data_IF_265103104822
#
_entry.id   IF_265103104822
#
_cell.length_a   1.000
_cell.length_b   1.000
_cell.length_c   1.000
_cell.angle_alpha   90.00
_cell.angle_beta   90.00
_cell.angle_gamma   90.00
#
_symmetry.space_group_name_H-M   'P 1'
#
loop_
_entity.id
_entity.type
_entity.pdbx_description
1 polymer ?
#
# COMPACT_ATOMS: atom_id res chain seq x y z
N UNK A 1 11.38 -10.01 -16.65
CA UNK A 1 11.94 -10.69 -15.62
C UNK A 1 10.89 -11.33 -14.90
N UNK A 2 10.62 -12.06 -13.84
CA UNK A 2 9.70 -12.67 -13.21
C UNK A 2 9.23 -11.43 -11.92
N UNK A 3 7.43 -11.55 -12.24
CA UNK A 3 6.71 -10.55 -10.76
C UNK A 3 6.99 -10.83 -9.61
N UNK A 4 7.84 -11.67 -8.61
CA UNK A 4 8.33 -12.11 -7.52
C UNK A 4 9.71 -11.12 -7.02
N UNK A 5 10.23 -11.21 -8.65
CA UNK A 5 11.71 -10.50 -8.35
C UNK A 5 11.52 -8.69 -7.98
N UNK A 6 10.40 -8.33 -8.87
CA UNK A 6 10.10 -6.89 -8.90
C UNK A 6 9.49 -6.62 -7.47
N UNK A 7 8.82 -7.49 -7.32
CA UNK A 7 8.00 -7.15 -6.26
C UNK A 7 8.99 -6.98 -4.74
N UNK A 8 9.83 -8.40 -4.98
CA UNK A 8 11.18 -8.40 -4.25
C UNK A 8 11.65 -7.00 -3.71
N UNK A 9 12.43 -6.65 -4.80
CA UNK A 9 12.88 -5.49 -5.27
C UNK A 9 12.57 -4.11 -4.84
N UNK A 10 10.93 -3.68 -4.73
CA UNK A 10 9.92 -2.65 -4.11
C UNK A 10 9.95 -2.89 -2.78
N UNK A 11 10.30 -4.34 -2.36
CA UNK A 11 10.05 -4.14 -0.93
C UNK A 11 11.24 -4.10 -0.25
N UNK A 12 12.66 -4.37 -0.73
CA UNK A 12 13.88 -4.12 -0.57
C UNK A 12 13.87 -2.32 0.29
N UNK A 13 13.41 -1.87 -1.37
CA UNK A 13 12.97 -0.22 -1.55
C UNK A 13 12.61 -0.16 -0.25
N UNK A 14 11.50 -0.39 0.15
CA UNK A 14 10.22 0.22 1.22
C UNK A 14 11.69 -0.06 3.02
N UNK A 15 11.40 -1.30 2.39
CA UNK A 15 12.70 -1.91 3.79
C UNK A 15 13.17 -0.72 4.20
N UNK A 16 14.15 -0.21 3.26
CA UNK A 16 15.27 1.55 3.33
C UNK A 16 14.55 2.51 4.59
N UNK A 17 13.28 2.60 3.61
CA UNK A 17 11.69 3.76 4.54
C UNK A 17 11.98 2.94 5.86
N UNK A 18 11.11 1.70 6.40
CA UNK A 18 11.39 1.46 7.71
C UNK A 18 11.96 1.16 8.53
N UNK A 19 13.11 1.03 8.38
CA UNK A 19 14.51 1.35 8.44
C UNK A 19 14.92 2.53 9.18
N UNK A 20 14.38 3.57 8.62
CA UNK A 20 14.94 5.19 8.23
C UNK A 20 14.10 5.70 9.38
N UNK A 21 13.16 5.06 9.63
CA UNK A 21 11.78 5.53 10.51
C UNK A 21 11.09 6.66 9.62
N UNK A 22 10.93 6.25 8.26
CA UNK A 22 10.35 7.41 7.09
C UNK A 22 8.99 6.69 6.72
N UNK A 23 8.15 7.83 6.79
CA UNK A 23 6.54 7.06 6.43
C UNK A 23 5.88 7.30 5.53
N UNK A 24 6.88 6.93 4.34
CA UNK A 24 6.43 6.55 2.72
C UNK A 24 6.70 5.53 2.64
N UNK A 25 5.99 4.62 1.48
CA UNK A 25 6.12 3.65 0.64
C UNK A 25 6.30 3.65 -0.37
N UNK A 26 6.94 2.98 -1.23
CA UNK A 26 7.03 3.12 -2.81
C UNK A 26 5.62 1.76 -3.12
N UNK A 27 4.79 1.89 -3.85
CA UNK A 27 3.49 1.25 -4.56
C UNK A 27 3.78 0.91 -5.75
N UNK A 28 4.13 -0.41 -6.55
CA UNK A 28 4.26 -0.89 -7.11
C UNK A 28 2.38 -0.90 -8.01
N UNK A 29 2.36 -0.19 -8.97
CA UNK A 29 1.05 0.48 -9.38
C UNK A 29 0.70 -0.64 -10.93
N UNK A 30 1.80 -1.32 -11.44
CA UNK A 30 1.83 -1.83 -12.39
C UNK A 30 3.06 -2.07 -12.98
N UNK A 31 3.10 -3.33 -13.98
CA UNK A 31 4.41 -3.77 -14.66
C UNK A 31 4.04 -3.82 -16.21
N UNK A 32 5.23 -3.66 -17.09
CA UNK A 32 5.11 -3.87 -18.16
C UNK A 32 6.78 -4.60 -18.93
N UNK A 33 6.52 -5.75 -19.74
CA UNK A 33 7.70 -5.64 -20.48
C UNK A 33 7.64 -4.73 -21.43
N UNK A 34 9.29 -4.45 -21.55
CA UNK A 34 9.40 -3.36 -22.79
C UNK A 34 10.55 -4.20 -23.65
N UNK A 35 10.01 -4.14 -25.22
CA UNK A 35 10.73 -5.00 -26.26
C UNK A 35 12.25 -3.68 -26.40
N UNK A 36 13.03 -4.01 -25.85
CA UNK A 36 14.31 -3.20 -25.77
C UNK A 36 15.83 -3.89 -26.00
N UNK A 37 16.74 -3.51 -26.34
CA UNK A 37 17.58 -4.44 -26.93
C UNK A 37 18.49 -4.01 -25.30
N UNK A 38 18.67 -4.84 -24.82
CA UNK A 38 19.45 -4.98 -23.38
C UNK A 38 20.90 -5.15 -23.61
N UNK A 39 21.75 -3.73 -24.32
CA UNK A 39 22.91 -3.83 -24.48
C UNK A 39 23.64 -2.77 -24.01
N UNK A 40 22.56 -1.82 -24.01
CA UNK A 40 23.24 -0.20 -24.17
C UNK A 40 23.79 0.26 -22.68
N UNK A 41 24.50 1.03 -22.06
CA UNK A 41 24.53 1.78 -20.94
C UNK A 41 23.88 2.19 -20.33
N UNK A 42 23.87 1.66 -18.92
CA UNK A 42 22.53 2.52 -18.17
C UNK A 42 21.81 4.15 -18.42
N UNK A 43 22.89 5.20 -18.74
CA UNK A 43 22.73 6.85 -18.68
C UNK A 43 21.99 6.72 -20.06
N UNK A 44 22.15 6.04 -21.70
CA UNK A 44 21.61 6.10 -22.71
C UNK A 44 20.00 5.27 -22.47
N UNK A 45 20.23 4.57 -21.31
CA UNK A 45 18.78 4.09 -21.17
C UNK A 45 17.85 5.16 -21.09
N UNK A 46 18.16 5.46 -19.47
CA UNK A 46 17.52 6.38 -19.05
C UNK A 46 17.46 7.98 -19.47
N UNK A 47 17.95 8.13 -20.55
CA UNK A 47 18.05 9.22 -21.58
C UNK A 47 16.48 8.72 -22.69
N UNK A 48 16.97 7.55 -23.55
CA UNK A 48 15.83 7.03 -24.18
C UNK A 48 14.60 7.09 -23.52
N UNK A 49 14.33 6.52 -22.16
CA UNK A 49 13.25 6.22 -21.73
C UNK A 49 12.62 7.60 -21.37
N UNK A 50 13.41 8.43 -20.78
CA UNK A 50 13.09 10.32 -20.56
C UNK A 50 13.17 11.42 -21.68
N UNK A 51 13.39 10.58 -22.97
CA UNK A 51 12.73 11.96 -24.32
C UNK A 51 14.28 12.91 -23.23
N UNK A 52 14.92 13.14 -22.95
CA UNK A 52 15.29 14.31 -22.69
C UNK A 52 16.89 14.38 -23.90
N UNK A 53 17.40 13.71 -24.25
CA UNK A 53 18.51 13.36 -24.99
C UNK A 53 18.07 12.97 -26.78
N UNK A 54 17.66 11.85 -26.22
CA UNK A 54 17.60 10.89 -26.90
C UNK A 54 16.20 10.72 -27.23
N UNK A 55 15.63 9.82 -28.27
CA UNK A 55 14.50 9.21 -28.33
C UNK A 55 14.46 7.24 -28.62
N UNK A 56 13.48 6.66 -28.13
CA UNK A 56 12.92 5.20 -28.51
C UNK A 56 11.62 4.64 -28.52
N UNK A 57 11.70 4.28 -29.63
CA UNK A 57 10.06 3.81 -29.76
C UNK A 57 9.73 2.89 -29.02
N UNK A 58 10.84 2.13 -28.26
CA UNK A 58 10.43 0.61 -27.30
C UNK A 58 9.89 1.01 -26.17
N UNK A 59 10.01 2.67 -25.72
CA UNK A 59 9.78 3.25 -24.30
C UNK A 59 8.53 3.97 -24.52
N UNK A 60 7.95 4.37 -25.76
CA UNK A 60 6.60 4.83 -25.86
C UNK A 60 5.30 4.22 -24.86
N UNK A 61 5.18 2.86 -24.83
CA UNK A 61 4.33 2.16 -24.31
C UNK A 61 4.43 2.14 -22.90
N UNK A 62 5.55 2.66 -22.01
CA UNK A 62 5.60 2.41 -20.73
C UNK A 62 5.81 4.26 -20.39
N UNK A 63 5.68 4.84 -21.36
CA UNK A 63 5.09 6.45 -21.50
C UNK A 63 3.46 6.18 -21.13
N UNK A 64 2.74 5.38 -22.10
CA UNK A 64 1.23 5.74 -21.90
C UNK A 64 0.67 4.94 -20.69
N UNK A 65 1.26 3.47 -20.42
CA UNK A 65 1.00 2.72 -19.18
C UNK A 65 1.25 4.08 -17.87
N UNK A 66 2.52 4.90 -17.50
CA UNK A 66 2.64 5.96 -16.89
C UNK A 66 1.25 6.79 -16.87
N UNK A 67 0.74 7.31 -17.76
CA UNK A 67 -0.02 8.14 -17.81
C UNK A 67 -1.63 7.18 -17.17
N UNK A 68 -1.86 6.33 -17.65
CA UNK A 68 -3.22 5.41 -17.45
C UNK A 68 -3.13 4.93 -16.12
N UNK A 69 -2.10 4.60 -15.34
CA UNK A 69 -1.92 4.18 -14.55
C UNK A 69 -1.82 5.07 -13.21
N UNK A 70 -1.81 6.26 -13.57
CA UNK A 70 -1.11 7.26 -12.55
C UNK A 70 -0.41 7.32 -11.52
N UNK A 71 1.00 6.50 -12.33
CA UNK A 71 2.41 6.38 -11.62
C UNK A 71 2.61 7.18 -11.87
N UNK A 72 3.53 7.89 -10.47
CA UNK A 72 4.57 9.12 -10.19
C UNK A 72 6.05 8.70 -10.49
N UNK A 73 6.22 7.37 -10.22
CA UNK A 73 7.81 7.25 -10.72
C UNK A 73 8.30 6.06 -11.74
N UNK A 74 8.52 6.10 -12.16
CA UNK A 74 9.33 4.67 -13.18
C UNK A 74 10.26 4.17 -13.51
N UNK A 75 10.18 2.89 -13.03
CA UNK A 75 11.87 2.28 -13.08
C UNK A 75 11.96 1.31 -14.38
N UNK A 76 12.72 0.92 -15.12
CA UNK A 76 13.50 0.08 -16.14
C UNK A 76 14.26 -0.62 -15.26
N UNK A 77 13.37 -1.94 -15.17
CA UNK A 77 14.67 -3.18 -14.51
C UNK A 77 15.04 -3.94 -15.47
N UNK A 78 16.34 -4.04 -15.54
CA UNK A 78 16.94 -5.64 -16.06
C UNK A 78 17.97 -6.21 -15.69
N UNK A 79 18.63 -7.24 -16.24
CA UNK A 79 19.74 -8.24 -15.92
C UNK A 79 20.72 -7.18 -15.81
N UNK A 80 21.49 -7.30 -14.95
CA UNK A 80 22.98 -6.88 -14.86
C UNK A 80 23.68 -7.50 -16.12
N UNK A 81 25.01 -6.84 -16.12
CA UNK A 81 25.86 -6.82 -17.75
C UNK A 81 26.58 -6.15 -17.25
N UNK A 82 28.10 -6.47 -17.67
CA UNK A 82 29.06 -5.46 -17.16
C UNK A 82 29.49 -4.72 -18.12
N UNK A 83 28.65 -4.61 -19.42
CA UNK A 83 28.34 -3.40 -20.63
C UNK A 83 27.48 -2.76 -20.19
N UNK A 84 26.94 -2.39 -19.27
CA UNK A 84 25.60 -1.24 -18.80
C UNK A 84 26.76 -0.26 -17.77
N UNK A 85 27.93 -0.27 -17.33
CA UNK A 85 28.75 0.74 -16.99
C UNK A 85 28.51 0.90 -15.30
N UNK A 86 26.91 0.62 -14.83
CA UNK A 86 26.64 0.68 -13.29
C UNK A 86 25.78 -0.27 -13.02
N UNK A 87 25.15 -0.26 -11.89
CA UNK A 87 24.06 -0.93 -11.55
C UNK A 87 22.79 0.14 -11.56
N UNK A 88 22.67 0.94 -11.97
CA UNK A 88 21.61 2.07 -12.01
C UNK A 88 22.36 3.32 -12.15
N UNK A 89 21.06 3.85 -12.57
CA UNK A 89 21.37 5.54 -12.82
C UNK A 89 19.93 5.98 -12.67
N UNK A 90 19.52 7.20 -11.89
CA UNK A 90 18.45 7.73 -11.82
C UNK A 90 18.66 9.63 -11.69
N UNK A 91 18.07 10.54 -13.05
CA UNK A 91 18.00 11.54 -11.90
C UNK A 91 17.87 12.12 -11.17
N UNK A 92 18.74 13.03 -10.48
CA UNK A 92 18.58 13.66 -9.47
C UNK A 92 17.49 14.53 -9.31
N UNK A 93 16.20 14.36 -8.25
CA UNK A 93 15.04 15.07 -8.91
C UNK A 93 14.79 15.96 -7.23
N UNK A 94 13.91 15.51 -6.78
CA UNK A 94 13.09 16.07 -5.32
C UNK A 94 11.85 17.29 -5.64
N UNK A 95 12.28 17.84 -6.75
CA UNK A 95 11.15 19.07 -7.31
C UNK A 95 10.03 18.45 -7.99
N UNK A 96 8.94 19.50 -8.56
CA UNK A 96 8.02 18.87 -9.23
C UNK A 96 8.37 18.77 -10.54
N UNK A 97 9.21 18.62 -10.94
CA UNK A 97 9.15 18.50 -12.45
C UNK A 97 8.85 16.92 -12.63
N UNK A 98 8.24 16.22 -13.13
CA UNK A 98 7.48 14.83 -13.48
C UNK A 98 7.88 14.24 -14.16
N UNK A 99 8.99 15.18 -15.64
CA UNK A 99 9.66 14.43 -16.56
C UNK A 99 10.79 13.64 -16.18
N UNK A 100 11.61 14.07 -15.34
CA UNK A 100 12.77 13.54 -14.73
C UNK A 100 12.55 12.40 -13.15
N UNK A 101 11.49 11.81 -13.66
CA UNK A 101 10.95 11.03 -12.28
C UNK A 101 10.94 9.15 -12.97
N UNK A 102 12.18 9.49 -13.85
CA UNK A 102 12.36 7.85 -14.11
C UNK A 102 14.15 7.77 -13.57
N UNK A 103 13.70 5.90 -13.46
CA UNK A 103 15.34 5.48 -12.99
C UNK A 103 15.44 4.13 -13.73
N UNK A 104 16.94 3.94 -14.31
CA UNK A 104 17.20 2.44 -15.03
C UNK A 104 17.77 1.94 -13.83
N UNK A 105 17.52 0.46 -13.54
CA UNK A 105 18.23 0.15 -12.40
C UNK A 105 18.76 -1.60 -13.06
N UNK A 106 19.32 -2.44 -12.88
CA UNK A 106 20.30 -3.71 -13.23
C UNK A 106 19.83 -4.27 -12.16
N UNK A 107 19.82 -5.56 -12.30
CA UNK A 107 19.72 -6.90 -11.11
C UNK A 107 20.63 -7.80 -11.40
N UNK A 108 20.79 -8.29 -10.27
CA UNK A 108 21.61 -9.57 -10.58
C UNK A 108 23.76 -9.77 -10.62
N UNK A 109 23.83 -11.02 -11.50
CA UNK A 109 25.50 -11.25 -11.23
C UNK A 109 26.00 -11.45 -12.57
N UNK A 110 27.38 -10.64 -13.33
CA UNK A 110 27.76 -10.86 -14.59
C UNK A 110 29.48 -10.97 -13.80
N UNK A 111 29.98 -12.33 -14.49
CA UNK A 111 31.28 -12.11 -13.83
C UNK A 111 31.49 -12.31 -12.25
N UNK A 112 32.20 -11.78 -11.69
CA UNK A 112 33.04 -11.05 -10.82
C UNK A 112 31.73 -9.74 -10.05
N UNK A 113 31.34 -8.94 -10.93
CA UNK A 113 30.35 -7.91 -10.30
C UNK A 113 28.91 -8.45 -10.38
N UNK A 114 28.05 -7.53 -9.27
CA UNK A 114 27.31 -8.38 -9.12
C UNK A 114 26.11 -6.38 -8.41
N UNK A 115 25.16 -6.52 -9.25
CA UNK A 115 24.42 -5.70 -8.21
C UNK A 115 23.29 -6.29 -6.95
N UNK A 116 23.39 -5.44 -5.69
CA UNK A 116 22.89 -5.46 -4.95
C UNK A 116 21.15 -5.28 -4.95
N UNK A 117 20.36 -6.56 -4.30
CA UNK A 117 18.47 -6.28 -4.40
C UNK A 117 18.58 -4.45 -3.76
N UNK A 118 19.48 -4.08 -3.28
CA UNK A 118 18.56 -2.32 -2.93
C UNK A 118 19.07 -1.15 -4.14
N UNK A 119 19.55 -1.55 -4.99
CA UNK A 119 19.88 -0.65 -6.30
C UNK A 119 18.81 0.31 -6.56
N UNK A 120 17.59 -0.69 -6.88
CA UNK A 120 16.38 -0.02 -7.04
C UNK A 120 15.75 1.40 -5.77
N UNK A 121 15.89 1.03 -4.46
CA UNK A 121 15.69 1.70 -3.58
C UNK A 121 17.03 3.14 -3.41
N UNK A 122 18.22 2.72 -3.91
CA UNK A 122 19.30 3.67 -4.29
C UNK A 122 18.47 4.91 -5.40
N UNK A 123 18.26 4.29 -6.74
CA UNK A 123 17.98 5.00 -7.59
C UNK A 123 16.77 5.93 -7.31
N UNK A 124 15.91 4.97 -6.98
CA UNK A 124 14.36 5.75 -6.52
C UNK A 124 14.46 6.61 -5.33
N UNK A 125 15.96 6.79 -4.91
CA UNK A 125 16.30 7.92 -4.01
C UNK A 125 16.77 9.00 -4.11
N UNK A 126 17.46 8.98 -5.85
CA UNK A 126 17.68 10.26 -6.28
C UNK A 126 16.78 10.65 -7.16
N UNK A 127 15.84 10.26 -7.16
CA UNK A 127 14.41 10.58 -7.61
C UNK A 127 13.91 11.63 -7.18
N UNK A 128 13.57 10.96 -5.44
CA UNK A 128 13.17 12.05 -4.08
C UNK A 128 14.57 12.71 -3.75
N UNK A 129 15.63 13.26 -4.66
CA UNK A 129 16.95 14.29 -4.28
C UNK A 129 17.89 14.39 -4.00
N UNK A 130 17.89 12.63 -3.05
CA UNK A 130 18.97 12.43 -2.69
C UNK A 130 20.03 12.15 -3.12
N UNK A 131 21.52 12.81 -2.67
CA UNK A 131 22.76 12.56 -2.69
C UNK A 131 23.70 11.66 -2.32
N UNK A 132 24.44 10.84 -2.85
CA UNK A 132 25.19 9.99 -3.02
C UNK A 132 25.49 10.07 -0.95
N UNK A 133 27.28 10.60 -1.37
CA UNK A 133 27.98 11.42 -0.23
C UNK A 133 28.79 12.66 -0.38
N UNK A 134 28.24 13.36 1.06
CA UNK A 134 29.16 14.95 1.02
C UNK A 134 30.24 15.04 0.09
N UNK A 135 31.54 13.84 1.04
CA UNK A 135 32.90 14.17 -0.56
C UNK A 135 32.92 13.63 -1.68
N UNK A 136 32.16 12.99 -2.22
CA UNK A 136 31.84 12.89 -3.07
C UNK A 136 31.96 13.80 -4.54
N UNK A 137 31.67 15.22 -4.07
CA UNK A 137 31.66 16.61 -4.68
C UNK A 137 30.78 16.42 -5.62
N UNK A 138 29.54 16.10 -5.53
CA UNK A 138 28.14 16.03 -6.10
C UNK A 138 27.27 16.76 -5.57
N UNK A 139 27.47 18.16 -6.10
CA UNK A 139 26.40 18.99 -6.00
C UNK A 139 24.72 18.51 -5.36
N UNK A 140 24.00 18.75 -4.83
CA UNK A 140 22.75 18.37 -4.14
C UNK A 140 22.07 19.23 -3.53
N UNK A 141 20.88 19.91 -4.28
CA UNK A 141 19.56 20.72 -3.63
C UNK A 141 19.25 20.01 -2.21
N UNK A 142 19.28 19.05 -2.05
CA UNK A 142 18.99 17.99 -0.82
C UNK A 142 20.22 17.16 -0.40
N UNK A 143 19.98 16.50 0.80
CA UNK A 143 20.96 15.86 2.07
C UNK A 143 21.33 14.24 1.09
N UNK A 144 22.74 14.08 1.62
CA UNK A 144 23.48 13.01 1.37
C UNK A 144 23.15 11.42 2.08
N UNK A 145 23.91 10.71 1.52
CA UNK A 145 23.74 9.38 2.18
C UNK A 145 25.10 9.70 3.41
N UNK A 146 25.38 8.50 4.26
CA UNK A 146 25.69 8.47 5.25
C UNK A 146 26.69 7.33 5.03
N UNK A 147 28.07 7.38 5.47
CA UNK A 147 29.06 6.36 5.78
C UNK A 147 29.91 6.55 7.10
N UNK A 148 30.36 5.52 7.43
CA UNK A 148 31.71 5.52 8.81
C UNK A 148 32.70 5.13 8.54
N UNK A 149 33.51 5.00 8.70
CA UNK A 149 34.67 4.61 8.78
C UNK A 149 35.18 3.72 10.23
N UNK A 150 34.74 4.11 11.02
CA UNK A 150 34.54 3.76 12.25
C UNK A 150 33.36 2.72 12.81
N UNK A 151 32.92 2.68 11.94
CA UNK A 151 31.54 1.37 12.18
C UNK A 151 31.70 0.36 10.77
N UNK A 152 32.43 0.99 10.26
CA UNK A 152 32.69 -0.22 9.18
C UNK A 152 31.39 0.11 8.18
N UNK A 153 30.44 0.94 7.96
CA UNK A 153 29.37 0.39 7.18
C UNK A 153 29.47 2.23 6.18
N UNK A 154 28.39 1.77 5.04
CA UNK A 154 27.64 2.98 4.36
C UNK A 154 26.00 2.44 4.28
N UNK A 155 25.24 3.42 4.44
CA UNK A 155 24.18 4.13 4.44
C UNK A 155 23.32 3.24 2.47
N UNK A 156 22.21 3.51 2.42
CA UNK A 156 22.07 3.18 1.14
C UNK A 156 22.31 4.22 -0.37
N UNK A 157 22.39 5.12 0.39
CA UNK A 157 22.89 6.29 -0.86
C UNK A 157 24.11 6.22 -0.99
N UNK A 158 24.98 6.02 0.20
CA UNK A 158 26.50 6.10 0.01
C UNK A 158 27.32 5.09 -0.67
N UNK A 159 28.27 5.78 -1.14
CA UNK A 159 29.24 4.54 -1.42
C UNK A 159 30.32 4.20 -0.64
N UNK A 160 30.52 2.77 -0.38
CA UNK A 160 30.98 2.35 0.48
C UNK A 160 32.60 2.36 -0.09
N UNK A 161 33.73 2.23 1.17
CA UNK A 161 35.38 2.30 0.75
C UNK A 161 35.36 1.32 1.65
N UNK A 162 36.76 0.59 1.33
CA UNK A 162 37.60 -0.12 2.38
C UNK A 162 37.11 -1.56 2.75
N UNK A 163 35.90 -1.58 1.99
CA UNK A 163 35.48 -2.68 1.81
C UNK A 163 34.01 -2.95 3.47
N UNK A 164 33.76 -1.66 3.65
CA UNK A 164 32.47 -1.18 4.05
C UNK A 164 30.99 -1.62 3.60
N UNK A 165 30.25 -2.51 4.69
CA UNK A 165 29.32 -3.16 4.30
C UNK A 165 28.02 -1.79 4.45
N UNK A 166 27.36 -2.38 3.33
CA UNK A 166 25.76 -1.48 2.68
C UNK A 166 24.71 -2.03 4.05
N UNK A 167 24.54 -1.25 4.68
CA UNK A 167 23.17 -1.03 5.31
C UNK A 167 22.33 -0.26 5.10
N UNK A 168 20.82 -1.71 4.42
CA UNK A 168 19.46 -1.12 3.69
C UNK A 168 18.75 0.06 4.26
N UNK A 169 19.08 1.26 4.41
CA UNK A 169 18.91 2.22 4.99
C UNK A 169 19.01 3.75 4.51
N UNK A 170 18.20 4.57 4.41
CA UNK A 170 18.45 5.83 3.71
C UNK A 170 18.81 6.51 5.40
N UNK A 171 20.00 7.34 5.09
CA UNK A 171 20.28 8.15 6.09
C UNK A 171 19.80 9.07 6.72
N UNK A 172 19.51 8.73 8.35
CA UNK A 172 18.66 9.36 9.42
C UNK A 172 19.59 9.22 10.61
N UNK A 173 19.99 10.42 11.13
CA UNK A 173 20.54 10.33 12.41
C UNK A 173 19.78 10.23 13.79
N UNK A 174 18.80 10.64 13.46
CA UNK A 174 17.44 9.92 14.67
C UNK A 174 17.74 8.28 15.12
N UNK A 175 17.99 7.59 13.84
CA UNK A 175 18.36 5.91 14.61
C UNK A 175 19.65 5.77 14.41
N UNK A 176 19.68 4.58 15.53
CA UNK A 176 20.73 4.55 16.23
C UNK A 176 21.28 3.13 15.30
N UNK A 177 20.74 2.72 14.68
CA UNK A 177 20.57 1.18 13.74
C UNK A 177 21.59 0.54 13.06
N UNK A 178 22.66 1.17 13.36
CA UNK A 178 23.66 1.07 12.32
C UNK A 178 24.75 0.70 13.42
N UNK A 179 25.07 -0.58 13.38
CA UNK A 179 26.01 -0.90 14.05
C UNK A 179 26.15 0.22 15.72
N UNK A 180 25.31 0.09 16.59
CA UNK A 180 25.24 1.42 17.45
C UNK A 180 25.45 2.56 17.37
N UNK A 181 26.06 2.71 15.92
CA UNK A 181 25.98 4.32 15.96
C UNK A 181 24.72 4.93 15.04
N UNK A 182 24.69 6.11 15.19
CA UNK A 182 23.70 7.13 14.11
C UNK A 182 23.73 6.47 13.08
N UNK A 183 22.97 6.32 12.23
CA UNK A 183 22.71 6.35 10.81
C UNK A 183 22.80 7.40 9.72
N UNK A 184 23.40 8.40 10.44
CA UNK A 184 23.59 9.79 9.80
C UNK A 184 24.24 10.52 10.54
N UNK A 185 24.46 11.94 9.57
CA UNK A 185 24.86 13.51 10.20
C UNK A 185 23.98 14.35 9.99
N UNK A 186 23.30 15.16 11.25
CA UNK A 186 21.96 15.68 10.86
C UNK A 186 22.59 16.76 9.54
N UNK A 187 21.40 17.53 9.09
CA UNK A 187 21.90 18.54 8.15
C UNK A 187 22.69 18.13 7.42
N UNK A 188 23.38 17.11 7.14
CA UNK A 188 24.45 16.74 6.51
C UNK A 188 24.41 15.41 5.45
N UNK A 189 24.31 14.26 6.09
CA UNK A 189 23.65 12.87 5.99
C UNK A 189 22.70 12.52 6.28
N UNK A 190 21.09 13.65 5.72
CA UNK A 190 20.22 13.21 6.93
C UNK A 190 18.95 13.58 5.36
N UNK A 191 19.01 12.14 4.38
CA UNK A 191 17.91 11.88 3.79
C UNK A 191 16.43 12.01 4.18
N UNK A 192 16.09 11.41 5.34
CA UNK A 192 14.82 11.67 6.60
C UNK A 192 14.18 13.00 6.10
N UNK A 193 14.93 14.13 6.58
CA UNK A 193 14.76 15.01 6.51
C UNK A 193 14.70 15.76 4.94
N UNK A 194 15.34 15.22 4.01
CA UNK A 194 15.03 16.02 2.95
C UNK A 194 13.88 15.27 2.17
N UNK A 195 13.30 14.00 2.56
CA UNK A 195 12.35 12.67 2.37
C UNK A 195 10.75 13.69 2.42
N UNK A 196 10.94 14.22 4.03
CA UNK A 196 9.80 14.66 4.69
C UNK A 196 9.46 16.02 3.77
N UNK A 197 10.09 16.60 2.65
CA UNK A 197 9.79 17.64 1.66
C UNK A 197 9.84 17.00 0.57
N UNK A 198 10.29 16.21 0.12
CA UNK A 198 10.58 15.33 -1.43
C UNK A 198 9.32 15.06 -1.72
N UNK A 199 8.98 13.76 -0.78
CA UNK A 199 7.92 12.49 -0.95
C UNK A 199 6.87 13.51 -0.92
N UNK A 200 6.09 14.36 -0.27
CA UNK A 200 4.98 14.85 -0.59
C UNK A 200 5.02 15.79 -1.90
N UNK A 201 5.84 16.24 -2.54
CA UNK A 201 6.06 16.85 -4.22
C UNK A 201 6.09 15.45 -4.99
N UNK A 202 6.49 14.72 -4.63
CA UNK A 202 6.35 13.43 -5.81
C UNK A 202 5.50 12.93 -6.19
N UNK A 203 4.24 12.51 -4.76
CA UNK A 203 3.06 11.71 -4.71
C UNK A 203 2.07 13.01 -5.46
N UNK A 204 2.47 14.13 -6.13
CA UNK A 204 1.63 15.38 -6.70
C UNK A 204 1.81 15.15 -8.12
N UNK A 205 2.82 14.09 -8.67
CA UNK A 205 3.20 14.07 -9.94
C UNK A 205 1.97 13.60 -10.95
N UNK A 206 1.08 12.97 -10.84
CA UNK A 206 -0.02 12.17 -11.40
C UNK A 206 -1.24 12.35 -10.09
N UNK A 207 -2.13 12.46 -10.42
CA UNK A 207 -3.94 11.62 -10.03
C UNK A 207 -3.51 9.97 -10.00
N UNK A 208 -3.84 9.63 -8.59
CA UNK A 208 -4.14 7.96 -8.85
C UNK A 208 -4.69 7.32 -9.38
N UNK A 209 -4.88 7.04 -10.60
CA UNK A 209 -6.32 5.95 -11.13
C UNK A 209 -6.09 4.49 -10.82
N UNK A 210 -5.10 4.00 -10.11
CA UNK A 210 -4.96 2.52 -9.57
C UNK A 210 -5.69 2.79 -8.04
N UNK A 211 -6.47 2.62 -7.48
CA UNK A 211 -7.07 2.56 -6.63
C UNK A 211 -6.29 2.31 -5.43
N UNK A 212 -6.29 2.71 -4.56
CA UNK A 212 -5.68 2.36 -3.45
C UNK A 212 -6.10 0.86 -3.03
N UNK A 213 -5.48 -0.02 -2.64
CA UNK A 213 -5.42 -1.52 -1.76
C UNK A 213 -6.09 -0.72 -0.40
N UNK A 214 -6.74 0.22 0.01
CA UNK A 214 -7.69 0.47 1.12
C UNK A 214 -8.56 -0.27 1.83
N UNK A 215 -8.03 -1.58 1.99
CA UNK A 215 -8.83 -2.60 3.02
C UNK A 215 -9.39 -2.00 4.16
N UNK A 216 -9.94 -0.74 4.31
CA UNK A 216 -10.26 -0.41 5.35
C UNK A 216 -11.39 -0.80 5.97
N UNK A 217 -12.29 -1.54 5.18
CA UNK A 217 -13.40 -1.73 5.36
C UNK A 217 -13.02 -3.40 5.54
N UNK A 218 -14.04 -3.96 6.44
CA UNK A 218 -13.51 -5.57 6.84
C UNK A 218 -14.20 -6.22 5.56
N UNK A 219 -13.45 -7.22 5.48
CA UNK A 219 -13.27 -8.48 4.31
C UNK A 219 -12.91 -9.82 5.00
N UNK A 220 -13.11 -10.80 4.22
CA UNK A 220 -13.05 -12.31 3.98
C UNK A 220 -11.99 -11.89 3.20
N UNK A 221 -10.28 -12.59 3.55
CA UNK A 221 -9.28 -12.71 2.65
C UNK A 221 -9.38 -14.71 2.45
N UNK A 222 -9.75 -14.87 0.99
CA UNK A 222 -9.52 -16.11 0.82
C UNK A 222 -8.13 -16.45 0.23
N UNK A 223 -7.50 -17.69 0.82
CA UNK A 223 -6.19 -18.05 0.36
C UNK A 223 -6.36 -19.41 -0.67
N UNK A 224 -5.65 -20.26 -0.78
CA UNK A 224 -5.00 -21.46 -1.38
C UNK A 224 -5.99 -22.09 -0.86
N UNK A 225 -6.48 -22.95 -2.03
CA UNK A 225 -7.70 -23.82 -1.81
C UNK A 225 -9.43 -23.14 -1.84
N UNK A 226 -9.31 -22.29 -1.69
CA UNK A 226 -10.97 -21.56 -1.49
C UNK A 226 -10.70 -21.40 0.22
N UNK A 227 -10.49 -21.42 0.55
CA UNK A 227 -9.89 -21.04 2.41
C UNK A 227 -10.04 -19.80 2.79
N UNK A 228 -10.30 -19.74 3.75
CA UNK A 228 -9.97 -17.94 4.42
C UNK A 228 -8.97 -18.04 5.58
N UNK A 229 -8.32 -16.72 5.96
CA UNK A 229 -7.67 -16.37 6.70
C UNK A 229 -8.43 -16.17 8.02
N UNK A 230 -8.02 -16.86 8.68
CA UNK A 230 -9.28 -17.45 9.80
C UNK A 230 -8.03 -17.20 11.26
N UNK A 231 -9.02 -16.70 12.28
CA UNK A 231 -8.42 -16.67 13.78
C UNK A 231 -8.49 -17.72 14.69
N UNK A 232 -7.65 -19.24 14.70
CA UNK A 232 -8.14 -20.10 15.44
C UNK A 232 -9.26 -19.98 16.36
N UNK A 233 -10.44 -20.67 16.86
CA UNK A 233 -11.35 -20.46 17.51
C UNK A 233 -11.86 -19.49 17.57
N UNK A 234 -11.83 -18.17 17.13
CA UNK A 234 -12.59 -17.15 17.35
C UNK A 234 -11.63 -16.36 18.81
N UNK A 235 -10.69 -16.71 19.28
CA UNK A 235 -9.67 -16.28 20.32
C UNK A 235 -9.61 -15.00 19.95
N UNK A 236 -9.21 -14.24 21.42
CA UNK A 236 -8.81 -12.70 21.12
C UNK A 236 -8.01 -12.68 22.00
N UNK A 237 -6.91 -13.67 22.50
CA UNK A 237 -5.98 -13.59 23.14
C UNK A 237 -4.80 -13.53 22.46
N UNK A 238 -3.50 -12.48 23.18
CA UNK A 238 -2.20 -12.75 21.63
C UNK A 238 -1.93 -14.37 22.28
N UNK A 239 -0.84 -14.09 20.83
CA UNK A 239 -0.22 -15.64 20.86
C UNK A 239 -1.48 -16.60 20.16
N UNK A 240 -2.48 -16.32 19.66
CA UNK A 240 -3.53 -17.05 19.15
C UNK A 240 -2.84 -17.56 17.99
N UNK A 241 -2.78 -18.74 17.48
CA UNK A 241 -2.18 -19.14 16.14
C UNK A 241 -3.30 -18.33 14.72
N UNK A 242 -2.70 -18.10 13.41
CA UNK A 242 -3.50 -17.67 12.51
C UNK A 242 -3.72 -19.36 11.97
N UNK A 243 -4.95 -19.27 10.96
CA UNK A 243 -4.86 -20.68 10.11
C UNK A 243 -5.35 -20.16 8.80
N UNK A 244 -5.72 -21.09 8.14
CA UNK A 244 -6.65 -21.28 7.16
C UNK A 244 -8.04 -22.13 7.26
N UNK A 245 -8.99 -21.65 7.27
CA UNK A 245 -10.24 -22.26 7.52
C UNK A 245 -11.43 -22.28 6.34
N UNK A 246 -12.50 -23.23 6.40
CA UNK A 246 -13.51 -23.12 5.05
C UNK A 246 -14.35 -21.56 5.46
N UNK A 247 -14.47 -20.99 4.44
CA UNK A 247 -14.92 -19.46 4.81
C UNK A 247 -16.51 -19.87 5.26
N UNK A 248 -16.77 -18.91 6.39
CA UNK A 248 -18.20 -19.08 6.83
C UNK A 248 -18.55 -17.71 7.52
N UNK A 249 -17.81 -16.11 6.81
CA UNK A 249 -18.68 -15.23 7.13
C UNK A 249 -18.92 -14.70 8.78
N UNK A 250 -17.83 -15.76 9.46
CA UNK A 250 -17.88 -15.46 11.09
C UNK A 250 -16.42 -14.08 11.26
N UNK A 251 -16.63 -13.33 12.12
CA UNK A 251 -15.78 -12.27 12.70
C UNK A 251 -14.63 -12.54 12.43
N UNK A 252 -13.85 -13.91 13.04
CA UNK A 252 -12.55 -14.80 12.91
C UNK A 252 -12.21 -14.65 11.65
N UNK A 253 -12.81 -14.80 10.24
CA UNK A 253 -12.13 -14.27 9.03
C UNK A 253 -12.83 -12.52 8.82
N UNK A 254 -12.67 -11.79 9.46
CA UNK A 254 -12.84 -10.32 8.54
C UNK A 254 -11.86 -10.01 9.36
N UNK A 255 -10.51 -9.27 8.18
CA UNK A 255 -9.59 -8.40 7.99
C UNK A 255 -9.80 -7.00 7.47
N UNK A 256 -9.00 -6.08 7.72
CA UNK A 256 -9.27 -5.00 7.12
C UNK A 256 -7.20 -4.12 7.80
N UNK A 257 -6.89 -3.31 5.84
CA UNK A 257 -6.08 -2.68 6.40
C UNK A 257 -6.11 -1.21 5.82
N UNK A 258 -6.00 -0.45 7.28
CA UNK A 258 -6.37 0.74 7.48
C UNK A 258 -5.79 1.56 6.19
N UNK A 259 -6.15 2.39 5.44
CA UNK A 259 -5.25 3.36 4.92
C UNK A 259 -4.27 4.34 6.04
N UNK A 260 -3.14 4.42 5.51
CA UNK A 260 -1.96 5.26 6.46
C UNK A 260 -1.84 3.77 7.71
N UNK A 261 -2.25 2.57 7.60
CA UNK A 261 -1.63 1.73 8.42
C UNK A 261 -0.91 0.62 7.61
N UNK A 262 0.30 -0.45 7.77
CA UNK A 262 0.84 -1.46 7.49
C UNK A 262 -0.24 -2.68 8.26
N UNK A 263 -0.90 -2.65 9.60
CA UNK A 263 -1.18 -3.87 10.31
C UNK A 263 -2.59 -4.24 9.62
N UNK A 264 -2.52 -5.69 9.36
CA UNK A 264 -3.98 -6.24 8.66
C UNK A 264 -4.72 -6.54 9.90
N UNK A 265 -5.64 -5.64 10.13
CA UNK A 265 -6.45 -5.75 11.62
C UNK A 265 -7.43 -6.51 11.55
N UNK A 266 -8.18 -7.33 12.57
CA UNK A 266 -9.29 -8.21 12.71
C UNK A 266 -10.18 -7.80 13.20
N UNK A 267 -11.38 -7.79 12.80
CA UNK A 267 -12.90 -7.67 13.39
C UNK A 267 -13.17 -8.28 14.86
N UNK A 268 -12.53 -8.98 15.45
CA UNK A 268 -12.80 -9.86 16.73
C UNK A 268 -12.15 -8.79 17.86
N UNK A 269 -10.95 -8.23 17.64
CA UNK A 269 -10.74 -7.04 18.12
C UNK A 269 -9.38 -6.27 17.97
N UNK A 270 -9.36 -5.38 18.72
CA UNK A 270 -8.27 -4.33 18.23
C UNK A 270 -6.71 -4.60 17.98
N UNK A 271 -6.81 -6.20 17.06
CA UNK A 271 -5.64 -6.46 17.59
C UNK A 271 -4.87 -7.15 16.38
N UNK A 272 -3.91 -6.99 15.61
CA UNK A 272 -3.48 -7.32 14.14
C UNK A 272 -2.76 -8.61 13.51
N UNK A 273 -2.61 -9.31 12.58
CA UNK A 273 -1.77 -10.35 12.28
C UNK A 273 -0.12 -9.52 12.59
N UNK A 274 0.38 -10.96 12.96
CA UNK A 274 1.51 -10.74 13.54
C UNK A 274 2.85 -11.52 13.18
N UNK A 275 3.68 -11.26 13.15
CA UNK A 275 4.85 -12.71 12.72
C UNK A 275 5.62 -13.02 13.82
N UNK A 276 5.28 -14.27 14.63
CA UNK A 276 5.63 -14.47 16.19
C UNK A 276 7.41 -14.70 16.16
N UNK A 277 7.53 -13.93 17.76
CA UNK A 277 9.38 -13.68 18.25
C UNK A 277 9.71 -12.28 17.20
N UNK A 278 8.73 -11.85 16.49
CA UNK A 278 9.73 -10.80 15.61
C UNK A 278 10.49 -11.28 14.48
N UNK A 279 10.42 -13.05 14.34
CA UNK A 279 11.17 -12.99 12.95
C UNK A 279 11.32 -13.08 11.69
N UNK A 280 12.16 -13.12 11.23
CA UNK A 280 12.37 -12.93 9.43
C UNK A 280 12.87 -14.34 8.53
N UNK A 281 12.72 -15.23 9.15
CA UNK A 281 13.01 -16.43 8.86
C UNK A 281 12.01 -17.55 8.04
N UNK A 282 11.87 -17.89 7.00
CA UNK A 282 11.44 -18.82 6.66
C UNK A 282 10.98 -19.91 7.53
N UNK A 283 9.54 -19.55 7.55
CA UNK A 283 8.81 -21.23 8.34
C UNK A 283 8.25 -20.46 9.88
N UNK A 284 8.69 -19.35 9.94
CA UNK A 284 8.29 -18.39 11.40
C UNK A 284 6.56 -18.16 11.33
N UNK A 285 6.35 -18.27 12.20
CA UNK A 285 4.90 -18.71 12.65
C UNK A 285 3.77 -17.67 13.17
N UNK A 286 2.80 -17.32 12.37
CA UNK A 286 1.91 -16.18 12.56
C UNK A 286 1.02 -16.23 13.57
N UNK A 287 0.62 -15.05 14.35
CA UNK A 287 -0.51 -15.03 15.16
C UNK A 287 -1.07 -13.84 15.34
N UNK A 288 -2.06 -13.76 16.09
CA UNK A 288 -2.97 -12.53 16.84
C UNK A 288 -2.06 -11.90 17.99
N UNK A 289 -1.66 -10.80 17.32
CA UNK A 289 -1.07 -9.86 18.72
C UNK A 289 -1.37 -8.15 18.76
N UNK A 290 -1.33 -7.71 20.19
CA UNK A 290 -1.74 -6.52 20.02
C UNK A 290 -1.00 -5.66 19.16
N UNK A 291 -1.51 -4.34 18.98
CA UNK A 291 -1.09 -3.34 17.95
C UNK A 291 0.18 -2.63 18.24
N UNK A 292 1.32 -2.99 18.28
CA UNK A 292 2.91 -2.52 18.47
C UNK A 292 3.01 -1.38 17.66
N UNK A 293 2.76 -1.27 16.40
CA UNK A 293 3.22 -0.69 15.04
C UNK A 293 4.53 -1.27 14.78
N UNK A 294 4.89 -2.24 15.22
CA UNK A 294 6.33 -2.71 15.08
C UNK A 294 6.46 -3.46 13.28
N UNK A 295 7.99 -3.61 12.82
CA UNK A 295 8.16 -4.22 11.28
C UNK A 295 7.66 -5.98 11.49
N UNK A 296 7.43 -6.56 12.31
CA UNK A 296 6.91 -7.88 12.04
C UNK A 296 4.98 -7.43 12.24
N UNK A 297 4.56 -6.08 12.31
CA UNK A 297 3.25 -6.23 12.30
C UNK A 297 2.85 -5.54 10.83
N UNK A 298 3.87 -5.16 10.05
CA UNK A 298 3.67 -4.38 8.66
C UNK A 298 3.18 -5.62 7.38
N UNK A 299 2.73 -5.33 7.00
CA UNK A 299 2.08 -6.33 6.08
C UNK A 299 1.29 -5.66 5.08
N UNK A 300 1.25 -5.72 3.68
CA UNK A 300 0.82 -5.26 2.35
C UNK A 300 0.44 -6.15 1.88
N UNK A 301 -0.92 -5.97 1.19
CA UNK A 301 -1.56 -6.40 0.91
C UNK A 301 -1.31 -5.71 -0.91
N UNK A 302 -0.99 -6.56 -2.08
CA UNK A 302 -1.43 -6.24 -3.81
C UNK A 302 -2.45 -7.34 -4.06
N UNK A 303 -2.65 -7.36 -5.34
CA UNK A 303 -3.92 -7.61 -6.31
C UNK A 303 -4.14 -9.37 -5.66
N UNK A 304 -2.85 -10.10 -4.96
CA UNK A 304 -2.45 -11.50 -5.03
C UNK A 304 -1.95 -12.06 -3.77
N UNK A 305 -1.16 -11.11 -3.56
CA UNK A 305 -0.35 -11.76 -2.42
C UNK A 305 -0.69 -11.12 -0.95
N UNK A 306 -0.17 -11.16 0.49
CA UNK A 306 0.09 -10.25 1.55
C UNK A 306 1.44 -10.76 2.03
N UNK A 307 1.55 -9.32 1.58
CA UNK A 307 3.77 -9.13 1.68
C UNK A 307 3.61 -8.58 2.76
N UNK A 308 4.65 -9.19 3.82
CA UNK A 308 5.42 -8.98 4.44
C UNK A 308 6.87 -8.05 3.97
N UNK A 309 7.03 -7.25 5.10
CA UNK A 309 8.53 -6.02 5.38
C UNK A 309 9.39 -7.36 4.76
N UNK A 310 10.42 -6.76 3.66
CA UNK A 310 11.48 -7.76 3.04
C UNK A 310 11.34 -8.77 2.06
N UNK A 311 10.02 -8.52 1.82
CA UNK A 311 9.46 -9.37 0.36
C UNK A 311 9.11 -10.67 0.55
N UNK A 312 9.26 -11.25 1.56
CA UNK A 312 8.12 -12.42 2.13
C UNK A 312 7.04 -12.37 2.50
N UNK A 313 6.27 -13.49 2.29
CA UNK A 313 5.07 -13.38 1.98
C UNK A 313 4.06 -14.02 3.04
N UNK A 314 2.94 -14.41 3.30
CA UNK A 314 1.56 -14.94 4.15
C UNK A 314 2.04 -16.81 2.81
N UNK A 315 2.38 -17.35 3.78
CA UNK A 315 2.31 -18.79 3.79
C UNK A 315 1.73 -19.93 4.23
N UNK A 316 0.76 -21.17 3.35
CA UNK A 316 0.15 -22.10 3.77
C UNK A 316 0.92 -23.25 3.95
N UNK A 317 1.38 -23.69 5.37
CA UNK A 317 2.89 -24.76 5.05
C UNK A 317 2.57 -25.61 4.72
N UNK A 318 3.05 -26.39 3.81
CA UNK A 318 3.39 -27.08 3.11
C UNK A 318 1.92 -27.09 1.98
N UNK A 319 1.67 -26.10 1.64
CA UNK A 319 0.49 -26.11 0.47
C UNK A 319 -0.70 -26.84 0.65
N UNK A 320 -0.96 -26.85 2.44
CA UNK A 320 -2.06 -27.74 3.28
C UNK A 320 -3.45 -27.24 2.55
N UNK A 321 -4.47 -27.99 2.36
CA UNK A 321 -5.98 -27.41 1.57
C UNK A 321 -6.91 -27.86 2.94
N UNK A 322 -6.05 -28.77 3.93
CA UNK A 322 -7.47 -29.13 5.08
C UNK A 322 -7.63 -27.77 6.42
N UNK A 323 -8.65 -27.78 6.76
CA UNK A 323 -8.96 -26.85 7.47
C UNK A 323 -7.98 -27.06 8.66
N UNK A 324 -7.83 -25.53 9.86
CA UNK A 324 -6.64 -25.52 10.42
C UNK A 324 -5.28 -25.80 9.85
N UNK A 325 -4.75 -25.87 9.12
CA UNK A 325 -3.93 -25.40 8.61
C UNK A 325 -2.95 -24.12 8.96
N UNK A 326 -2.31 -24.24 9.33
CA UNK A 326 -1.23 -23.09 10.11
C UNK A 326 -0.67 -22.45 8.72
N UNK A 327 -0.30 -21.33 9.27
CA UNK A 327 0.51 -20.29 8.26
C UNK A 327 1.70 -19.90 8.91
N UNK A 328 2.94 -19.35 7.80
CA UNK A 328 3.80 -19.06 8.22
C UNK A 328 4.35 -17.97 7.18
N UNK A 329 5.35 -17.49 7.77
CA UNK A 329 5.89 -16.57 6.89
C UNK A 329 7.38 -17.17 5.92
N UNK A 330 7.14 -16.99 4.75
CA UNK A 330 7.85 -17.25 3.73
C UNK A 330 8.52 -16.95 2.25
N UNK A 331 9.37 -16.97 1.80
CA UNK A 331 9.92 -16.47 0.67
C UNK A 331 9.34 -16.25 -0.41
N UNK A 332 8.89 -15.23 -1.25
CA UNK A 332 7.67 -15.14 -2.55
C UNK A 332 8.36 -15.92 -3.57
N UNK A 333 8.01 -17.18 -3.32
CA UNK A 333 7.79 -18.20 -4.74
C UNK A 333 6.82 -17.87 -5.54
N UNK A 334 5.64 -17.51 -5.59
CA UNK A 334 4.16 -17.32 -6.20
C UNK A 334 3.59 -18.33 -6.34
N UNK A 335 4.02 -19.52 -5.50
CA UNK A 335 3.61 -20.84 -5.31
C UNK A 335 1.81 -20.32 -4.93
N UNK A 336 1.01 -21.11 -5.56
CA UNK A 336 -0.52 -21.22 -5.07
C UNK A 336 -0.97 -21.23 -3.74
N UNK A 337 0.15 -21.86 -3.34
CA UNK A 337 -0.12 -21.84 -1.64
C UNK A 337 0.04 -20.45 -0.79
N UNK A 338 0.60 -19.10 -1.48
CA UNK A 338 0.72 -17.95 -1.51
C UNK A 338 -0.16 -16.85 -2.05
N UNK A 339 -1.16 -17.22 -3.01
CA UNK A 339 -2.19 -16.41 -3.36
C UNK A 339 -3.39 -15.88 -2.74
N UNK A 340 -3.66 -15.04 -2.21
CA UNK A 340 -4.16 -14.34 -1.51
C UNK A 340 -5.35 -13.36 -2.35
N UNK A 341 -7.03 -13.57 -2.12
CA UNK A 341 -7.74 -12.84 -2.96
C UNK A 341 -8.57 -12.47 -1.24
N UNK A 342 -8.34 -10.62 -1.77
CA UNK A 342 -9.40 -9.94 -0.59
C UNK A 342 -10.69 -10.10 -1.44
N UNK A 343 -11.53 -10.92 -0.78
CA UNK A 343 -13.49 -10.49 -0.71
C UNK A 343 -13.97 -9.66 0.27
N UNK A 344 -14.52 -8.38 -0.95
CA UNK A 344 -14.88 -7.26 0.38
C UNK A 344 -16.42 -8.11 1.05
N UNK A 345 -16.70 -7.34 2.00
CA UNK A 345 -18.04 -7.71 2.43
C UNK A 345 -19.35 -7.11 1.90
N UNK A 346 -20.40 -8.49 1.21
CA UNK A 346 -21.71 -7.87 0.93
C UNK A 346 -22.41 -8.11 1.86
N UNK A 347 -23.63 -7.08 2.18
CA UNK A 347 -24.53 -7.10 3.08
C UNK A 347 -25.31 -5.45 2.99
N UNK A 348 -26.15 -5.83 4.13
CA UNK A 348 -27.61 -4.42 4.71
C UNK A 348 -25.91 -3.48 5.32
N UNK A 349 -26.48 -2.11 5.24
CA UNK A 349 -25.51 -0.87 6.29
C UNK A 349 -27.25 -0.53 6.60
N UNK A 350 -26.42 -1.19 8.62
CA UNK A 350 -27.98 -0.84 9.30
C UNK A 350 -26.99 0.35 9.94
N UNK A 351 -27.93 1.54 10.14
CA UNK A 351 -28.31 2.66 11.46
C UNK A 351 -28.58 2.16 12.68
N UNK A 352 -27.57 2.55 13.51
CA UNK A 352 -27.93 1.82 15.39
C UNK A 352 -29.11 2.53 15.52
N UNK A 353 -30.36 3.15 14.89
CA UNK A 353 -31.55 3.25 15.00
C UNK A 353 -31.87 2.03 14.69
N UNK A 354 -31.58 0.93 13.79
CA UNK A 354 -32.74 0.26 13.26
C UNK A 354 -32.65 -0.06 12.02
N UNK A 355 -32.78 0.94 11.32
CA UNK A 355 -32.99 0.90 9.88
C UNK A 355 -31.77 0.91 8.85
N UNK A 356 -31.95 0.46 7.59
CA UNK A 356 -31.07 0.19 6.23
C UNK A 356 -31.09 1.48 5.54
N UNK A 357 -29.46 1.69 5.12
CA UNK A 357 -29.45 2.55 4.32
C UNK A 357 -29.99 1.73 2.90
N UNK A 358 -30.65 2.68 2.02
CA UNK A 358 -31.51 2.51 1.05
C UNK A 358 -31.09 3.88 -0.07
N UNK A 359 -30.81 2.97 -1.04
CA UNK A 359 -31.14 3.63 -2.49
C UNK A 359 -32.99 3.57 -3.10
N UNK A 360 -32.70 5.28 -2.84
CA UNK A 360 -34.55 5.71 -3.09
C UNK A 360 -34.92 5.14 -4.22
N UNK A 361 -35.95 4.76 -4.04
CA UNK A 361 -36.94 3.92 -5.40
C UNK A 361 -36.30 2.86 -6.19
N UNK A 362 -34.84 2.41 -5.24
CA UNK A 362 -34.21 1.34 -6.32
C UNK A 362 -33.79 2.55 -7.36
N UNK A 363 -33.40 3.63 -7.68
CA UNK A 363 -33.02 4.11 -9.09
C UNK A 363 -31.10 3.91 -9.59
N UNK A 364 -31.19 4.04 -10.48
CA UNK A 364 -29.76 3.83 -11.29
C UNK A 364 -29.39 5.09 -12.10
N UNK A 365 -30.26 6.31 -11.93
CA UNK A 365 -29.86 7.90 -12.64
C UNK A 365 -28.55 8.07 -11.65
N UNK A 366 -27.54 8.87 -11.81
CA UNK A 366 -26.81 9.49 -11.32
C UNK A 366 -27.01 10.80 -10.30
N UNK A 367 -27.32 10.83 -9.30
CA UNK A 367 -27.34 11.75 -8.07
C UNK A 367 -29.14 10.86 -7.60
N UNK A 368 -29.26 9.97 -8.07
CA UNK A 368 -30.17 8.89 -7.48
C UNK A 368 -30.11 9.43 -5.71
N UNK A 369 -30.69 9.96 -4.93
CA UNK A 369 -30.36 9.77 -3.33
C UNK A 369 -30.55 8.60 -2.72
N UNK A 370 -29.63 8.55 -1.95
CA UNK A 370 -29.17 7.88 -0.80
C UNK A 370 -30.11 8.33 1.02
N UNK A 371 -30.87 7.02 1.14
CA UNK A 371 -32.00 7.43 2.56
C UNK A 371 -31.62 6.16 3.17
N UNK A 372 -32.53 6.39 4.59
CA UNK A 372 -32.78 5.62 5.16
C UNK A 372 -34.29 4.64 4.84
N UNK A 373 -34.53 3.34 5.20
CA UNK A 373 -35.57 2.78 4.94
C UNK A 373 -35.81 1.61 6.26
N UNK A 374 -36.99 0.77 6.03
CA UNK A 374 -37.31 -0.17 7.00
C UNK A 374 -36.20 -1.68 6.67
N UNK A 375 -35.54 -2.38 7.02
CA UNK A 375 -34.19 -3.42 6.52
C UNK A 375 -35.42 -4.58 5.67
N UNK A 376 -35.06 -4.82 4.59
CA UNK A 376 -35.37 -5.83 3.56
C UNK A 376 -34.21 -6.37 2.72
N UNK A 377 -34.44 -7.73 2.32
CA UNK A 377 -33.51 -8.34 1.44
C UNK A 377 -33.50 -7.76 0.09
N UNK A 378 -34.07 -6.32 -0.04
CA UNK A 378 -34.00 -5.97 -1.15
C UNK A 378 -33.07 -5.22 -2.32
N UNK A 379 -32.23 -6.03 -3.40
CA UNK A 379 -31.50 -5.44 -3.65
C UNK A 379 -31.02 -3.79 -3.79
N UNK A 380 -31.59 -2.91 -3.77
CA UNK A 380 -31.32 -1.38 -2.92
C UNK A 380 -30.51 -1.15 -2.11
N UNK A 381 -30.55 -2.38 -1.05
CA UNK A 381 -30.27 -1.73 0.35
C UNK A 381 -29.00 -2.77 0.37
N UNK A 382 -28.72 -3.81 -0.26
CA UNK A 382 -27.40 -4.30 -0.19
C UNK A 382 -26.08 -3.50 -1.02
N UNK A 383 -25.04 -3.52 -0.26
CA UNK A 383 -24.05 -2.78 -0.26
C UNK A 383 -22.79 -3.61 0.00
N UNK A 384 -21.68 -3.36 -1.04
CA UNK A 384 -20.93 -4.08 -1.23
C UNK A 384 -19.29 -3.16 -0.75
N UNK A 385 -18.65 -3.24 0.37
CA UNK A 385 -17.58 -2.46 0.52
C UNK A 385 -16.67 -2.74 -0.08
N UNK A 386 -16.13 -1.85 -1.21
CA UNK A 386 -14.77 -2.02 -2.23
C UNK A 386 -13.62 -1.90 -1.42
N UNK A 387 -12.17 -2.04 -2.10
CA UNK A 387 -10.66 -1.95 -1.50
C UNK A 387 -10.28 -0.46 -1.67
N UNK A 388 -10.99 0.20 -2.04
CA UNK A 388 -10.44 1.77 -1.97
C UNK A 388 -11.34 2.67 -0.49
N UNK A 389 -12.26 1.89 0.20
CA UNK A 389 -13.21 2.80 0.76
C UNK A 389 -14.41 3.08 -0.09
N UNK A 390 -14.62 2.18 -1.11
CA UNK A 390 -16.00 2.39 -1.85
C UNK A 390 -16.83 1.66 -1.20
N UNK A 391 -18.48 2.58 -1.31
CA UNK A 391 -19.08 1.72 -0.82
C UNK A 391 -20.10 1.64 -2.51
N UNK A 392 -20.65 0.77 -2.68
CA UNK A 392 -21.11 0.09 -4.22
C UNK A 392 -22.45 -0.17 -3.71
N UNK A 393 -23.25 0.33 -4.38
CA UNK A 393 -24.86 -0.12 -3.75
C UNK A 393 -25.83 -0.89 -5.89
N UNK A 394 -27.12 -0.12 -5.42
CA UNK A 394 -27.64 -0.96 -6.68
C UNK A 394 -27.09 -0.23 -8.12
N UNK A 395 -27.47 -1.13 -9.30
CA UNK A 395 -27.15 -0.46 -10.28
C UNK A 395 -25.23 -0.93 -10.06
N UNK A 396 -24.62 -1.06 -9.75
CA UNK A 396 -23.01 -0.97 -9.12
C UNK A 396 -22.49 0.49 -9.00
N UNK A 397 -23.37 1.16 -8.58
CA UNK A 397 -23.52 2.88 -8.32
C UNK A 397 -22.27 3.27 -7.14
N UNK A 398 -21.92 4.34 -7.18
CA UNK A 398 -20.82 4.40 -5.68
C UNK A 398 -21.59 5.11 -5.23
N UNK A 399 -21.73 5.33 -3.95
CA UNK A 399 -22.01 6.17 -2.82
C UNK A 399 -21.03 6.94 -2.76
N UNK A 400 -21.46 8.44 -2.83
CA UNK A 400 -20.95 9.86 -3.23
C UNK A 400 -21.51 10.78 -2.42
N UNK A 401 -20.54 11.26 -1.65
CA UNK A 401 -20.55 12.71 -0.67
C UNK A 401 -20.89 13.64 -2.12
N UNK A 402 -21.69 14.52 -1.89
CA UNK A 402 -22.19 15.80 -3.13
C UNK A 402 -22.24 16.92 -2.31
N UNK A 403 -22.39 17.92 -3.03
CA UNK A 403 -22.54 19.48 -2.54
C UNK A 403 -21.17 19.78 -1.78
N UNK A 404 -21.33 21.01 -1.14
CA UNK A 404 -20.22 21.70 -0.63
C UNK A 404 -19.68 21.02 0.33
N UNK A 405 -18.46 20.82 0.06
CA UNK A 405 -17.58 20.42 1.47
C UNK A 405 -17.71 20.78 2.70
N UNK A 406 -17.71 21.99 2.83
CA UNK A 406 -17.57 22.74 4.01
C UNK A 406 -18.87 23.30 4.89
N UNK A 407 -20.12 22.19 4.68
CA UNK A 407 -21.39 22.90 4.80
C UNK A 407 -21.97 21.41 5.44
N UNK A 408 -22.34 21.73 6.39
CA UNK A 408 -23.33 20.69 6.97
C UNK A 408 -24.56 20.17 6.20
N UNK A 409 -25.09 18.70 6.12
CA UNK A 409 -26.33 18.73 4.94
C UNK A 409 -25.96 18.45 3.56
N UNK A 410 -24.74 18.32 3.20
CA UNK A 410 -24.45 18.18 1.77
C UNK A 410 -24.85 16.76 1.61
N UNK A 411 -25.35 16.33 0.17
CA UNK A 411 -26.46 15.20 -0.12
C UNK A 411 -25.52 13.84 -0.13
N UNK A 412 -26.01 13.10 -0.03
CA UNK A 412 -24.94 11.70 -0.45
C UNK A 412 -26.30 11.15 -1.44
N UNK A 413 -25.28 10.66 -2.06
CA UNK A 413 -26.39 10.04 -3.86
C UNK A 413 -25.25 8.94 -4.44
N UNK A 414 -26.05 8.07 -5.27
CA UNK A 414 -25.49 7.16 -6.05
C UNK A 414 -24.76 7.44 -7.66
N UNK A 415 -23.70 7.72 -7.74
CA UNK A 415 -23.15 8.12 -9.19
C UNK A 415 -22.31 7.19 -9.64
N UNK A 416 -21.57 7.35 -11.00
CA UNK A 416 -20.90 6.32 -11.60
C UNK A 416 -19.54 6.38 -11.00
N UNK A 417 -19.17 5.16 -10.56
CA UNK A 417 -18.20 5.10 -9.73
C UNK A 417 -16.17 5.29 -10.40
N UNK A 418 -15.96 6.45 -10.03
CA UNK A 418 -14.56 7.27 -10.52
C UNK A 418 -13.91 7.50 -9.53
N UNK A 419 -13.87 6.61 -8.04
CA UNK A 419 -11.97 6.39 -7.21
C UNK A 419 -12.00 7.85 -6.83
N UNK A 420 -12.93 8.79 -6.63
CA UNK A 420 -12.33 10.00 -6.64
C UNK A 420 -12.69 10.07 -4.69
N UNK A 421 -12.18 11.40 -4.01
CA UNK A 421 -12.52 11.22 -2.24
C UNK A 421 -14.04 11.50 -2.10
N UNK A 422 -14.33 11.65 -2.97
CA UNK A 422 -15.98 11.93 -2.92
C UNK A 422 -16.46 10.90 -2.85
N UNK A 423 -16.09 9.63 -2.77
CA UNK A 423 -16.58 8.02 -2.79
C UNK A 423 -15.94 7.01 -2.18
N UNK A 424 -14.97 7.53 -1.38
CA UNK A 424 -13.97 7.02 -0.39
C UNK A 424 -14.34 7.25 1.25
N UNK A 425 -14.63 5.89 1.72
CA UNK A 425 -14.94 6.29 3.35
C UNK A 425 -14.46 5.17 3.91
N UNK A 426 -14.45 6.00 5.06
CA UNK A 426 -13.58 5.05 6.53
C UNK A 426 -14.94 4.04 6.98
N UNK A 427 -14.97 3.38 7.77
CA UNK A 427 -16.14 2.34 8.04
C UNK A 427 -15.32 1.89 9.56
N UNK A 428 -15.54 2.28 10.21
CA UNK A 428 -15.15 2.39 12.18
C UNK A 428 -16.68 2.57 13.04
N UNK A 429 -17.57 1.64 12.60
CA UNK A 429 -18.62 2.00 13.59
C UNK A 429 -19.24 3.41 13.49
N UNK A 430 -18.74 4.66 13.17
CA UNK A 430 -19.21 5.57 11.79
C UNK A 430 -18.47 5.38 10.33
N UNK A 431 -19.19 6.29 9.35
CA UNK A 431 -18.91 5.78 8.33
C UNK A 431 -18.56 7.50 8.06
N UNK A 432 -17.33 7.90 7.49
CA UNK A 432 -16.81 9.01 7.72
C UNK A 432 -16.39 9.32 6.15
N UNK A 433 -16.43 10.25 5.53
CA UNK A 433 -16.14 10.50 4.36
C UNK A 433 -14.19 11.27 3.85
N UNK A 434 -13.82 10.69 2.94
CA UNK A 434 -12.12 11.39 2.48
C UNK A 434 -12.40 12.67 2.46
N UNK A 435 -13.95 13.25 1.51
CA UNK A 435 -13.99 14.59 0.69
C UNK A 435 -13.76 15.50 1.64
N UNK A 436 -14.34 15.47 2.80
CA UNK A 436 -14.65 16.76 3.78
C UNK A 436 -14.12 16.54 5.27
N UNK A 437 -13.93 15.14 5.61
CA UNK A 437 -13.89 14.49 7.24
C UNK A 437 -15.29 14.65 7.93
N UNK A 438 -16.41 14.49 7.14
CA UNK A 438 -17.58 14.42 7.83
C UNK A 438 -18.32 13.29 7.98
N UNK A 439 -19.55 12.87 8.95
CA UNK A 439 -19.87 11.22 9.09
C UNK A 439 -20.92 11.47 8.06
N UNK A 440 -21.19 10.27 7.40
CA UNK A 440 -22.60 9.44 7.13
C UNK A 440 -23.74 10.02 8.32
N UNK A 441 -24.90 11.08 7.84
CA UNK A 441 -25.69 10.79 9.21
C UNK A 441 -26.80 10.85 8.46
N UNK A 442 -27.76 9.89 9.33
CA UNK A 442 -29.36 10.26 8.82
C UNK A 442 -29.99 11.39 9.84
N UNK A 443 -30.57 11.97 8.68
CA UNK A 443 -31.32 13.81 8.29
C UNK A 443 -32.35 13.65 9.62
N UNK A 444 -33.03 12.77 9.98
CA UNK A 444 -34.14 12.48 10.78
C UNK A 444 -34.24 11.86 11.97
N UNK A 445 -32.70 11.10 12.48
CA UNK A 445 -32.22 10.98 13.90
C UNK A 445 -32.68 9.07 14.02
N UNK A 446 -33.21 8.44 13.05
CA UNK A 446 -33.61 7.55 12.84
C UNK A 446 -35.23 7.05 12.70
N UNK A 447 -36.33 8.26 12.76
CA UNK A 447 -37.70 8.97 13.13
C UNK A 447 -38.69 7.61 12.17
N UNK A 448 -37.95 7.95 10.83
CA UNK A 448 -38.86 8.04 9.37
C UNK A 448 -38.36 7.35 8.40
N UNK A 449 -38.76 6.61 7.76
CA UNK A 449 -38.84 5.55 6.47
C UNK A 449 -38.57 7.12 5.27
N UNK A 450 -37.56 7.05 4.65
CA UNK A 450 -37.44 8.01 3.34
C UNK A 450 -36.30 9.61 3.84
N UNK A 451 -35.95 9.46 5.51
CA UNK A 451 -35.38 10.39 5.38
C UNK A 451 -34.08 10.31 4.71
N UNK A 452 -33.34 11.49 4.45
CA UNK A 452 -32.28 11.34 3.67
C UNK A 452 -30.74 10.99 4.66
N UNK A 453 -29.74 10.78 3.60
CA UNK A 453 -28.74 10.41 4.21
C UNK A 453 -27.76 12.00 3.19
N UNK A 454 -27.43 12.14 4.46
CA UNK A 454 -26.24 13.40 4.34
C UNK A 454 -25.16 13.27 5.76
N UNK A 455 -24.39 14.33 5.01
CA UNK A 455 -22.92 14.69 5.45
C UNK A 455 -22.94 15.62 6.58
N UNK A 456 -22.87 15.48 7.76
CA UNK A 456 -22.89 15.71 9.01
C UNK A 456 -21.40 16.20 9.99
N UNK A 457 -21.20 16.85 10.79
CA UNK A 457 -20.66 16.99 11.96
C UNK A 457 -20.31 15.50 12.44
N UNK A 458 -18.94 14.60 12.74
CA UNK A 458 -19.05 13.67 13.46
C UNK A 458 -19.44 13.60 14.94
N UNK A 459 -20.71 13.49 15.32
CA UNK A 459 -21.04 13.82 16.76
C UNK A 459 -21.19 12.97 17.60
N UNK A 460 -21.09 11.55 17.36
CA UNK A 460 -20.72 10.28 17.89
C UNK A 460 -22.29 9.43 18.23
N UNK A 461 -23.78 10.33 17.76
CA UNK A 461 -24.89 10.30 18.10
C UNK A 461 -25.32 8.88 17.63
N UNK A 462 -26.15 8.31 17.74
CA UNK A 462 -27.12 7.09 16.82
C UNK A 462 -27.11 6.98 15.43
N UNK A 463 -27.69 7.64 15.02
CA UNK A 463 -28.21 8.13 13.40
C UNK A 463 -26.61 8.26 12.86
N UNK A 464 -25.64 8.52 13.75
CA UNK A 464 -24.32 8.45 13.09
C UNK A 464 -23.17 7.25 13.07
N UNK A 465 -23.86 6.40 13.89
CA UNK A 465 -23.42 5.00 14.01
C UNK A 465 -24.04 3.90 13.29
N UNK A 466 -23.36 3.07 12.02
CA UNK A 466 -23.45 2.30 11.08
C UNK A 466 -22.83 0.88 11.38
N UNK A 467 -23.86 0.17 10.82
CA UNK A 467 -23.29 -1.42 11.14
C UNK A 467 -23.78 -2.09 9.76
N UNK A 468 -22.34 -2.90 9.27
CA UNK A 468 -22.35 -3.82 8.13
C UNK A 468 -23.02 -5.38 8.69
N UNK A 469 -24.47 -5.31 8.25
CA UNK A 469 -25.15 -6.47 8.64
C UNK A 469 -24.98 -7.81 7.31
N UNK A 470 -23.59 -8.79 7.26
CA UNK A 470 -23.50 -9.71 6.17
C UNK A 470 -24.36 -10.07 5.86
N UNK A 471 -24.99 -10.51 4.62
CA UNK A 471 -25.93 -11.36 4.22
C UNK A 471 -25.97 -12.78 4.51
#
# INVERSE_FOLDING_TARGET
MNPPVLTNLVEQANQAFVNAAINARYRLVGTMEVAYTDNNPNDQVLDELTWITSYNDAFRPIRQARENLGADMVAVVRRFNVAQDSCGVAWRNGTTDSRYAYAEVSDGIDGDFYCTPSTLGHELGHLLGSGHTRDSNQDSSFNYGYRSDVGSFHTLMAYGVNGQREVNIYSAPSVAGCFGQPCGVMLEADNKSSFVITVPRAIQYRAPTVPFDDLSSPGQISGPSGKCLDITGGSSQNGTSIQVWGCNGFSQQKWSLQRGSSSLRTAVASKVLDIAGVSNADGAGLQLFDSLNTRNQAWFFNSSAIIATGGKVLDVVGASSTNGARLQLYDNLSGANQIWKYSPITGQIQVSTGRCLDVAASGITPGTPVQIWDCSLSKNQTWTLGKNGSIRGFGGACLTASGNPNVSGSSVVMATCDGSSAQAWRIRGEIRSEFNNKCLDDSAGGGTNGARVQMWQCLGNANQKWELQPN
#
